data_IF_606358284962
#
_entry.id   IF_606358284962
#
_cell.length_a   1.000
_cell.length_b   1.000
_cell.length_c   1.000
_cell.angle_alpha   90.00
_cell.angle_beta   90.00
_cell.angle_gamma   90.00
#
_symmetry.space_group_name_H-M   'P 1'
#
loop_
_entity.id
_entity.type
_entity.pdbx_description
1 polymer ?
#
# COMPACT_ATOMS: atom_id res chain seq x y z
N UNK A 1 41.79 -16.24 12.19
CA UNK A 1 42.27 -15.14 11.07
C UNK A 1 41.11 -14.32 11.34
N UNK A 2 41.71 -13.07 12.02
CA UNK A 2 41.06 -11.62 11.68
C UNK A 2 40.32 -11.12 10.64
N UNK A 3 38.89 -11.32 10.57
CA UNK A 3 38.09 -11.04 9.62
C UNK A 3 37.99 -9.40 10.09
N UNK A 4 38.47 -8.44 9.64
CA UNK A 4 38.00 -7.41 9.46
C UNK A 4 37.28 -6.63 8.82
N UNK A 5 35.72 -6.51 9.46
CA UNK A 5 34.88 -6.02 8.97
C UNK A 5 35.00 -4.38 8.38
N UNK A 6 35.50 -4.17 6.92
CA UNK A 6 35.91 -2.19 6.37
C UNK A 6 34.39 -1.75 7.30
N UNK A 7 34.60 -0.49 7.73
CA UNK A 7 34.02 0.59 8.44
C UNK A 7 33.07 0.99 6.78
N UNK A 8 31.59 1.00 7.12
CA UNK A 8 30.57 1.56 5.89
C UNK A 8 30.82 2.43 4.71
N UNK A 9 31.48 3.14 5.54
CA UNK A 9 31.66 4.46 4.34
C UNK A 9 33.07 4.63 3.43
N UNK A 10 33.72 3.13 3.38
CA UNK A 10 34.82 2.77 2.65
C UNK A 10 34.66 2.29 1.84
N UNK A 11 33.41 1.63 2.22
CA UNK A 11 32.94 0.56 0.71
C UNK A 11 33.06 1.51 -0.29
N UNK A 12 32.96 0.50 -2.14
CA UNK A 12 32.58 1.28 -2.60
C UNK A 12 31.20 1.52 -3.22
N UNK A 13 31.05 2.61 -3.85
CA UNK A 13 29.75 3.10 -3.64
C UNK A 13 28.02 2.21 -3.97
N UNK A 14 28.88 1.38 -5.10
CA UNK A 14 27.56 -0.08 -5.47
C UNK A 14 27.49 -0.95 -4.49
N UNK A 15 28.30 -1.32 -3.80
CA UNK A 15 28.37 -1.92 -1.85
C UNK A 15 27.43 -1.38 -1.17
N UNK A 16 27.50 0.08 -0.78
CA UNK A 16 27.10 0.92 -0.22
C UNK A 16 25.24 0.92 -0.59
N UNK A 17 25.06 1.32 -1.58
CA UNK A 17 23.49 1.27 -2.31
C UNK A 17 22.94 -0.12 -2.31
N UNK A 18 23.97 -1.05 -2.55
CA UNK A 18 23.08 -2.34 -2.35
C UNK A 18 22.11 -2.54 -1.11
N UNK A 19 23.48 -2.57 -0.21
CA UNK A 19 23.54 -2.57 0.97
C UNK A 19 22.39 -1.54 1.46
N UNK A 20 21.72 -0.75 1.26
CA UNK A 20 20.56 0.28 1.77
C UNK A 20 19.70 -0.28 0.79
N UNK A 21 19.59 -0.57 -0.23
CA UNK A 21 18.30 -1.48 -1.35
C UNK A 21 17.99 -2.88 -0.60
N UNK A 22 18.72 -3.55 0.36
CA UNK A 22 18.49 -5.12 1.12
C UNK A 22 17.97 -4.74 2.19
N UNK A 23 18.10 -2.95 3.40
CA UNK A 23 17.77 -3.19 4.36
C UNK A 23 16.56 -1.86 4.51
N UNK A 24 15.72 -1.70 3.16
CA UNK A 24 14.37 -1.20 2.77
C UNK A 24 13.23 -2.34 3.19
N UNK A 25 13.73 -3.69 3.16
CA UNK A 25 12.74 -4.68 2.93
C UNK A 25 11.80 -4.47 4.12
N UNK A 26 10.59 -3.47 4.30
CA UNK A 26 9.74 -3.91 5.43
C UNK A 26 8.07 -4.61 5.26
N UNK A 27 7.79 -4.36 4.27
CA UNK A 27 6.83 -4.24 3.95
C UNK A 27 5.73 -6.12 3.93
N UNK A 28 5.42 -6.68 5.16
CA UNK A 28 5.28 -7.85 5.14
C UNK A 28 3.76 -8.53 4.99
N UNK A 29 3.24 -7.22 4.21
CA UNK A 29 1.42 -7.46 4.25
C UNK A 29 1.04 -6.89 5.18
N UNK A 30 -0.76 -7.29 4.97
CA UNK A 30 -1.20 -5.73 6.01
C UNK A 30 -2.40 -7.28 6.31
N UNK A 31 -2.78 -7.23 7.73
CA UNK A 31 -4.21 -7.52 8.13
C UNK A 31 -5.18 -6.17 8.30
N UNK A 32 -6.08 -6.58 7.40
CA UNK A 32 -7.13 -5.33 7.20
C UNK A 32 -8.45 -5.89 7.45
N UNK A 33 -9.57 -4.98 8.77
CA UNK A 33 -11.15 -5.28 8.90
C UNK A 33 -11.37 -4.77 7.65
N UNK A 34 -12.48 -5.60 7.14
CA UNK A 34 -13.51 -5.32 6.54
C UNK A 34 -14.35 -4.15 6.72
N UNK A 35 -14.27 -3.09 5.76
CA UNK A 35 -15.53 -1.97 5.91
C UNK A 35 -15.68 -1.51 4.87
N UNK A 36 -17.16 -1.67 4.42
CA UNK A 36 -18.27 -1.61 4.02
C UNK A 36 -17.99 -0.03 3.52
N UNK A 37 -17.23 0.64 3.68
CA UNK A 37 -16.33 2.15 3.13
C UNK A 37 -15.93 1.73 1.95
N UNK A 38 -15.59 0.71 1.95
CA UNK A 38 -14.39 0.26 0.70
C UNK A 38 -15.49 0.50 -0.89
N UNK A 39 -16.40 0.28 -0.69
CA UNK A 39 -17.66 0.68 -1.69
C UNK A 39 -18.11 1.80 -2.01
N UNK A 40 -17.94 2.72 -0.98
CA UNK A 40 -18.48 4.06 -0.74
C UNK A 40 -17.20 5.39 -1.17
N UNK A 41 -15.90 5.20 -0.91
CA UNK A 41 -14.50 5.40 -1.16
C UNK A 41 -14.63 5.95 -2.88
N UNK A 42 -15.20 7.14 -3.10
CA UNK A 42 -14.95 7.87 -4.35
C UNK A 42 -13.69 8.33 -4.17
N UNK A 43 -13.08 9.03 -5.34
CA UNK A 43 -12.17 9.40 -6.36
C UNK A 43 -11.27 10.39 -5.04
N UNK A 44 -10.26 10.03 -4.42
CA UNK A 44 -9.02 10.83 -4.04
C UNK A 44 -8.43 12.00 -4.96
N UNK A 45 -8.59 11.53 -6.27
CA UNK A 45 -7.72 12.30 -6.76
C UNK A 45 -8.90 13.19 -8.12
N UNK A 46 -9.70 13.43 -7.64
CA UNK A 46 -10.78 14.31 -7.82
C UNK A 46 -10.21 15.88 -7.73
N UNK A 47 -9.38 16.39 -7.86
CA UNK A 47 -9.01 17.99 -8.26
C UNK A 47 -10.65 18.42 -9.27
N UNK A 48 -11.13 17.70 -9.46
CA UNK A 48 -12.50 18.01 -10.11
C UNK A 48 -13.17 18.43 -9.31
N UNK A 49 -13.67 20.24 -9.64
CA UNK A 49 -14.95 20.82 -8.84
C UNK A 49 -15.57 19.85 -9.11
N UNK A 50 -17.01 20.47 -8.20
CA UNK A 50 -18.02 19.82 -7.90
C UNK A 50 -18.77 19.66 -9.11
N UNK A 51 -18.67 20.32 -10.40
CA UNK A 51 -19.33 21.11 -10.97
C UNK A 51 -20.01 20.42 -12.18
N UNK A 52 -18.99 19.37 -12.82
CA UNK A 52 -19.09 18.79 -13.79
C UNK A 52 -19.65 16.61 -13.86
N UNK A 53 -20.83 16.80 -13.20
CA UNK A 53 -21.16 15.51 -12.77
C UNK A 53 -22.26 15.63 -13.89
N UNK A 54 -21.59 15.51 -14.97
CA UNK A 54 -22.49 14.67 -16.28
C UNK A 54 -21.44 14.00 -17.39
N UNK A 55 -21.06 13.02 -16.77
CA UNK A 55 -20.28 11.95 -17.42
C UNK A 55 -20.17 10.86 -16.95
N UNK A 56 -20.80 9.82 -17.09
CA UNK A 56 -21.34 8.15 -16.49
C UNK A 56 -19.25 7.61 -16.47
N UNK A 57 -18.56 8.05 -15.88
CA UNK A 57 -17.16 7.35 -15.25
C UNK A 57 -17.55 6.39 -13.81
N UNK A 58 -17.69 5.30 -14.84
CA UNK A 58 -17.89 4.48 -13.91
C UNK A 58 -16.67 4.29 -12.77
N UNK A 59 -17.01 4.96 -11.62
CA UNK A 59 -16.24 5.40 -10.50
C UNK A 59 -15.83 3.61 -9.97
N UNK A 60 -14.40 3.18 -10.45
CA UNK A 60 -14.20 1.94 -9.98
C UNK A 60 -13.85 2.10 -8.48
N UNK A 61 -14.53 1.12 -7.75
CA UNK A 61 -13.61 0.53 -6.34
C UNK A 61 -12.57 0.83 -6.32
N UNK A 62 -11.68 1.72 -5.43
CA UNK A 62 -10.63 1.60 -5.09
C UNK A 62 -10.34 1.21 -4.39
N UNK A 63 -9.04 0.39 -4.15
CA UNK A 63 -8.94 -0.95 -3.06
C UNK A 63 -8.00 0.35 -2.02
N UNK A 64 -8.50 -0.75 -0.65
CA UNK A 64 -8.54 0.23 0.47
C UNK A 64 -6.88 0.50 0.54
N UNK A 65 -6.68 2.04 0.88
CA UNK A 65 -5.42 2.42 0.99
C UNK A 65 -4.84 1.85 2.66
N UNK A 66 -3.55 1.13 2.65
CA UNK A 66 -2.92 -0.11 3.53
C UNK A 66 -1.62 1.41 3.93
N UNK A 67 -1.88 1.61 5.56
CA UNK A 67 -1.19 2.54 5.68
C UNK A 67 0.21 1.64 6.56
N UNK A 68 1.81 2.39 6.08
CA UNK A 68 2.99 1.68 6.11
C UNK A 68 3.54 2.10 7.12
N UNK A 69 4.86 1.22 8.01
CA UNK A 69 5.63 2.29 8.43
C UNK A 69 6.31 3.24 7.55
N UNK A 70 7.12 4.16 8.41
CA UNK A 70 7.95 4.56 7.50
C UNK A 70 9.36 3.96 7.57
N UNK A 71 9.72 3.94 6.63
CA UNK A 71 10.96 2.85 6.48
C UNK A 71 12.71 3.52 7.24
N UNK A 72 12.99 3.28 8.20
CA UNK A 72 14.18 3.52 8.88
C UNK A 72 15.13 3.97 7.96
N UNK A 73 15.26 3.84 6.96
CA UNK A 73 16.57 4.11 6.10
C UNK A 73 16.06 5.83 5.10
N UNK A 74 14.54 6.04 5.69
CA UNK A 74 14.22 7.45 5.34
C UNK A 74 14.58 8.65 6.27
N UNK A 75 15.42 7.88 7.55
CA UNK A 75 15.79 9.13 8.31
C UNK A 75 17.39 9.01 9.21
N UNK A 76 18.33 7.95 8.48
CA UNK A 76 19.51 7.50 8.54
C UNK A 76 20.94 8.95 8.25
N UNK A 77 20.46 8.97 7.01
CA UNK A 77 21.59 9.55 6.22
C UNK A 77 20.70 9.93 4.19
N UNK A 78 21.38 10.91 3.74
CA UNK A 78 21.21 11.02 2.53
C UNK A 78 20.47 9.66 1.33
N UNK A 79 21.86 8.89 1.40
CA UNK A 79 21.95 7.83 0.57
C UNK A 79 21.05 6.55 0.60
N UNK A 80 20.66 6.39 2.23
CA UNK A 80 19.82 5.33 2.67
C UNK A 80 18.20 6.19 1.91
N UNK A 81 18.15 7.63 2.46
CA UNK A 81 17.22 7.93 2.04
C UNK A 81 16.67 8.13 0.42
N UNK A 82 17.69 8.04 -0.33
CA UNK A 82 17.55 7.56 -1.95
C UNK A 82 17.00 6.77 -2.48
N UNK A 83 17.38 5.33 -1.39
CA UNK A 83 16.92 4.08 -2.00
C UNK A 83 15.76 3.79 -1.33
N UNK A 84 15.57 4.48 -0.08
CA UNK A 84 14.16 4.34 0.34
C UNK A 84 13.01 5.42 -0.67
N UNK A 85 13.33 6.63 -0.79
CA UNK A 85 12.53 6.72 -1.87
C UNK A 85 12.31 6.04 -3.21
N UNK A 86 13.40 5.33 -3.51
CA UNK A 86 13.57 4.72 -4.55
C UNK A 86 12.29 3.17 -4.98
N UNK A 87 13.01 2.70 -3.81
CA UNK A 87 11.63 1.34 -3.81
C UNK A 87 10.34 2.59 -2.87
N UNK A 88 10.36 3.23 -2.67
CA UNK A 88 8.52 3.76 -2.62
C UNK A 88 7.82 3.98 -3.84
N UNK A 89 8.72 4.60 -4.60
CA UNK A 89 8.17 4.49 -5.99
C UNK A 89 8.22 3.42 -6.75
N UNK A 90 8.97 2.49 -6.43
CA UNK A 90 8.57 1.28 -6.95
C UNK A 90 7.69 0.13 -6.86
N UNK A 91 7.71 0.20 -5.64
CA UNK A 91 5.72 -0.03 -4.68
C UNK A 91 4.89 0.48 -4.65
N UNK A 92 4.17 2.13 -5.73
CA UNK A 92 3.12 2.69 -5.74
C UNK A 92 3.35 3.20 -4.29
N UNK A 93 3.99 3.41 -3.50
CA UNK A 93 4.06 3.72 -1.78
C UNK A 93 4.16 5.23 -2.12
N UNK A 94 2.80 6.13 -1.36
CA UNK A 94 3.71 7.61 -1.68
C UNK A 94 2.50 8.05 -0.34
N UNK A 95 3.29 9.42 -0.01
CA UNK A 95 2.63 9.97 1.40
C UNK A 95 0.93 10.81 1.12
N UNK A 96 0.59 10.48 2.18
CA UNK A 96 -0.75 10.99 1.96
C UNK A 96 -1.24 11.95 3.61
N UNK A 97 -1.57 13.34 2.87
CA UNK A 97 -1.92 13.82 4.55
C UNK A 97 -3.15 13.64 5.37
N UNK A 98 -2.89 13.18 6.79
CA UNK A 98 -3.67 12.63 7.75
C UNK A 98 -3.96 14.03 8.77
N UNK A 99 -5.11 13.87 9.52
CA UNK A 99 -5.25 14.50 10.73
C UNK A 99 -4.30 14.46 11.50
N UNK A 100 -3.46 13.69 11.99
CA UNK A 100 -2.45 13.52 12.59
C UNK A 100 -1.00 13.83 11.41
N UNK A 101 -0.72 14.49 10.53
CA UNK A 101 0.43 14.30 9.81
C UNK A 101 0.27 14.17 8.27
N UNK A 102 2.00 13.49 8.09
CA UNK A 102 2.14 12.65 6.89
C UNK A 102 2.00 11.39 6.82
N UNK A 103 1.04 9.80 6.14
CA UNK A 103 1.28 8.61 6.36
C UNK A 103 1.75 8.61 5.25
N UNK A 104 2.35 7.66 4.99
CA UNK A 104 2.83 6.57 3.88
C UNK A 104 1.20 5.26 3.72
N UNK A 105 1.43 5.60 2.17
CA UNK A 105 0.23 4.41 2.49
C UNK A 105 0.63 3.80 0.68
N UNK A 106 -0.19 2.54 0.70
CA UNK A 106 -0.34 1.81 -0.79
C UNK A 106 -1.61 0.75 -0.64
N UNK A 107 -2.03 0.42 -1.69
CA UNK A 107 -3.18 0.21 -2.07
C UNK A 107 -3.09 -1.47 -1.77
N UNK A 108 -4.20 -1.56 -1.00
CA UNK A 108 -4.45 -3.03 -0.78
C UNK A 108 -3.92 -4.11 -1.81
N UNK A 109 -3.35 -5.42 -1.67
CA UNK A 109 -2.71 -6.52 -2.65
C UNK A 109 -3.23 -7.55 -2.27
N UNK A 110 -4.15 -8.06 -3.05
CA UNK A 110 -4.87 -9.41 -2.68
C UNK A 110 -3.83 -10.65 -2.45
N UNK A 111 -2.83 -10.38 -3.43
CA UNK A 111 -1.25 -11.79 -3.11
C UNK A 111 -0.89 -11.25 -1.69
N UNK A 112 -0.95 -10.38 -1.24
CA UNK A 112 0.04 -10.03 0.16
C UNK A 112 -0.84 -9.65 1.38
N UNK A 113 -1.81 -9.05 1.40
CA UNK A 113 -2.70 -8.64 2.61
C UNK A 113 -3.87 -9.39 2.54
N UNK A 114 -4.28 -9.59 4.03
CA UNK A 114 -5.27 -10.42 4.50
C UNK A 114 -6.60 -9.54 5.00
N UNK A 115 -7.69 -9.87 4.22
CA UNK A 115 -8.98 -8.89 4.57
C UNK A 115 -9.56 -10.02 5.37
N UNK A 116 -9.66 -9.54 6.41
CA UNK A 116 -10.26 -9.92 8.39
C UNK A 116 -11.59 -9.27 8.15
N UNK A 117 -12.67 -10.45 7.83
CA UNK A 117 -14.50 -10.04 7.92
C UNK A 117 -14.51 -10.48 9.31
N UNK A 118 -15.34 -9.57 10.28
CA UNK A 118 -15.62 -9.92 11.30
C UNK A 118 -17.16 -10.27 11.76
N UNK A 119 -16.95 -11.80 12.19
CA UNK A 119 -18.35 -12.54 12.57
C UNK A 119 -19.32 -11.44 11.95
N UNK A 120 -19.80 -10.63 12.78
CA UNK A 120 -20.77 -9.88 12.55
C UNK A 120 -21.05 -9.32 11.27
N UNK A 121 -20.30 -9.04 10.93
CA UNK A 121 -20.09 -8.43 9.48
C UNK A 121 -20.22 -9.02 8.30
N UNK A 122 -20.14 -10.66 8.24
CA UNK A 122 -20.06 -11.74 7.36
C UNK A 122 -21.43 -11.61 6.37
N UNK A 123 -22.54 -11.38 6.62
CA UNK A 123 -23.33 -11.56 5.84
C UNK A 123 -23.18 -9.86 4.96
N UNK A 124 -23.05 -8.58 5.43
CA UNK A 124 -22.96 -7.51 4.76
C UNK A 124 -21.33 -7.93 3.45
N UNK A 125 -20.67 -8.92 3.73
CA UNK A 125 -19.61 -9.23 2.97
C UNK A 125 -20.18 -10.12 1.80
N UNK A 126 -20.97 -10.99 2.14
CA UNK A 126 -21.71 -11.93 1.33
C UNK A 126 -21.98 -10.95 0.08
N UNK A 127 -23.30 -10.23 0.68
CA UNK A 127 -23.96 -9.42 -0.04
C UNK A 127 -23.21 -8.41 -1.24
N UNK A 128 -22.31 -7.94 -0.41
CA UNK A 128 -21.29 -7.37 -1.08
C UNK A 128 -20.89 -7.83 -2.40
N UNK A 129 -20.41 -9.25 -1.95
CA UNK A 129 -19.88 -10.51 -3.22
C UNK A 129 -20.51 -10.31 -4.25
N UNK A 130 -21.72 -10.93 -3.93
CA UNK A 130 -22.64 -11.35 -4.91
C UNK A 130 -23.28 -10.43 -5.72
N UNK A 131 -23.58 -8.97 -4.73
CA UNK A 131 -23.85 -7.42 -5.75
C UNK A 131 -22.32 -7.28 -6.73
N UNK A 132 -20.96 -7.70 -6.74
CA UNK A 132 -20.11 -7.52 -7.67
C UNK A 132 -19.92 -8.81 -8.49
N UNK A 133 -20.39 -9.65 -8.45
CA UNK A 133 -19.87 -11.01 -9.15
C UNK A 133 -20.90 -10.78 -10.33
N UNK A 134 -22.21 -10.08 -10.48
CA UNK A 134 -22.91 -9.55 -11.25
C UNK A 134 -22.67 -8.82 -12.15
N UNK A 135 -21.50 -7.66 -11.95
CA UNK A 135 -21.01 -6.60 -12.14
C UNK A 135 -19.90 -6.35 -12.80
N UNK A 136 -18.58 -6.57 -11.66
CA UNK A 136 -17.44 -6.90 -12.40
C UNK A 136 -16.81 -7.83 -11.50
N UNK A 137 -15.68 -8.68 -11.55
CA UNK A 137 -14.86 -9.38 -10.69
C UNK A 137 -14.08 -9.09 -10.22
N UNK A 138 -13.40 -8.38 -9.62
CA UNK A 138 -13.00 -7.49 -8.26
C UNK A 138 -11.82 -8.81 -7.19
N UNK A 139 -13.24 -9.44 -7.17
CA UNK A 139 -12.94 -10.68 -6.77
C UNK A 139 -12.97 -12.58 -7.20
N UNK A 140 -13.07 -12.22 -8.27
CA UNK A 140 -12.34 -13.42 -9.00
C UNK A 140 -11.98 -14.93 -8.78
N UNK A 141 -10.93 -14.62 -7.88
CA UNK A 141 -10.32 -15.25 -7.39
C UNK A 141 -10.28 -15.72 -6.11
N UNK A 142 -11.21 -15.92 -5.40
CA UNK A 142 -11.14 -16.90 -3.85
C UNK A 142 -12.74 -17.18 -4.05
N UNK A 143 -12.22 -18.26 -4.45
CA UNK A 143 -12.93 -19.73 -4.89
C UNK A 143 -11.93 -21.07 -4.23
N UNK A 144 -12.24 -20.71 -2.91
CA UNK A 144 -12.79 -22.30 -2.14
C UNK A 144 -11.71 -23.23 -2.52
N UNK A 145 -10.78 -23.19 -1.74
CA UNK A 145 -10.34 -25.04 -1.48
C UNK A 145 -11.15 -25.77 -0.11
#
# INVERSE_FOLDING_TARGET
>A
MSQTFHQFRRLPVEVRNMIWEHTVIEDKGALYPFNFDWCLHFDWNSSRSIKDVTSETQSRPCPPLIQIPIPQAMIICHEAREAAKTWLKKHGIHFVQCPQGHALVRRFDPRRDILYVPCDRWDAFLNLIEVNNNEHPFWGGIRQG
#
